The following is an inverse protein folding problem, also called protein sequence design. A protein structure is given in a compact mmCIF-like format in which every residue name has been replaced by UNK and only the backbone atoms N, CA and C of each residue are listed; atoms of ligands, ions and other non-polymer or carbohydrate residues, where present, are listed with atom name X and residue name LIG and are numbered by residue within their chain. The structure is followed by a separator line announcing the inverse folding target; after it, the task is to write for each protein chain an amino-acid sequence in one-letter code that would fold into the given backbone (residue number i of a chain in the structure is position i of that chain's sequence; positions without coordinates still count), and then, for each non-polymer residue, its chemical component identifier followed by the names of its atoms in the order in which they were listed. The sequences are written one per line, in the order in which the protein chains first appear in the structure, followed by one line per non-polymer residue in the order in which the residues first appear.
data_IF_373306548580
#
_entry.id   IF_373306548580
#
_cell.length_a   1.000
_cell.length_b   1.000
_cell.length_c   1.000
_cell.angle_alpha   90.00
_cell.angle_beta   90.00
_cell.angle_gamma   90.00
#
_symmetry.space_group_name_H-M   'P 1'
#
loop_
_entity.id
_entity.type
_entity.pdbx_description
1 polymer ?
#
# COMPACT_ATOMS: atom_id res chain seq x y z
N UNK A 1 9.14 -9.94 -14.36
CA UNK A 1 9.20 -8.69 -13.80
C UNK A 1 9.38 -7.84 -14.84
N UNK A 2 8.61 -6.59 -14.43
CA UNK A 2 8.96 -5.30 -14.79
C UNK A 2 9.12 -4.38 -13.78
N UNK A 3 10.23 -3.02 -13.89
CA UNK A 3 10.87 -2.11 -13.48
C UNK A 3 10.19 -0.82 -13.60
N UNK A 4 10.33 0.07 -12.75
CA UNK A 4 9.57 1.32 -13.18
C UNK A 4 10.20 2.55 -12.01
N UNK A 5 10.92 3.51 -12.93
CA UNK A 5 11.30 4.36 -12.07
C UNK A 5 10.35 5.20 -11.01
N UNK A 6 11.19 5.53 -9.56
CA UNK A 6 10.18 6.04 -8.53
C UNK A 6 10.38 7.77 -8.76
N UNK A 7 9.33 8.46 -9.10
CA UNK A 7 9.30 9.57 -9.33
C UNK A 7 10.41 10.34 -10.43
N UNK A 8 11.29 11.24 -9.85
CA UNK A 8 12.45 11.93 -10.80
C UNK A 8 13.44 11.30 -10.23
N UNK A 9 13.63 10.36 -9.26
CA UNK A 9 15.01 9.83 -8.40
C UNK A 9 15.27 8.57 -9.62
N UNK A 10 16.72 7.81 -9.36
CA UNK A 10 16.80 6.84 -10.27
C UNK A 10 16.89 5.74 -9.14
N UNK A 11 15.65 5.38 -8.52
CA UNK A 11 15.45 4.42 -7.81
C UNK A 11 14.53 3.67 -9.14
N UNK A 12 15.16 2.57 -9.45
CA UNK A 12 13.74 1.65 -9.97
C UNK A 12 12.95 0.42 -8.89
N UNK A 13 12.00 0.64 -9.01
CA UNK A 13 10.90 -0.38 -8.21
C UNK A 13 10.65 -1.59 -9.07
N UNK A 14 10.33 -2.50 -8.72
CA UNK A 14 9.47 -3.22 -9.40
C UNK A 14 7.91 -3.19 -9.46
N UNK A 15 7.43 -3.22 -10.45
CA UNK A 15 5.64 -3.42 -10.62
C UNK A 15 4.94 -3.74 -9.94
N UNK A 16 5.49 -4.77 -8.59
CA UNK A 16 4.81 -5.48 -7.98
C UNK A 16 6.12 -5.62 -6.91
N UNK A 17 5.38 -4.65 -5.77
CA UNK A 17 6.40 -5.16 -4.39
C UNK A 17 5.80 -5.86 -3.47
N UNK A 18 6.30 -5.71 -2.21
CA UNK A 18 5.90 -6.56 -1.04
C UNK A 18 5.48 -5.74 0.31
N UNK A 19 4.39 -5.78 0.24
CA UNK A 19 3.89 -5.31 1.26
C UNK A 19 4.42 -6.23 2.49
N UNK A 20 5.23 -5.54 3.48
CA UNK A 20 6.24 -6.79 4.31
C UNK A 20 5.00 -6.79 5.79
N UNK A 21 3.64 -5.74 6.03
CA UNK A 21 2.73 -5.49 6.80
C UNK A 21 2.19 -7.15 7.40
N UNK A 22 2.09 -8.04 6.01
CA UNK A 22 1.55 -9.68 5.87
C UNK A 22 1.89 -10.27 6.51
N UNK A 23 3.21 -10.25 7.11
CA UNK A 23 3.94 -11.65 7.26
C UNK A 23 4.69 -11.36 9.17
N UNK A 24 4.44 -9.51 8.89
CA UNK A 24 5.08 -9.00 10.70
C UNK A 24 4.10 -8.41 11.70
N UNK A 25 2.81 -8.49 11.35
CA UNK A 25 1.86 -8.05 12.26
C UNK A 25 0.81 -9.43 12.84
N UNK A 26 1.09 -10.03 12.11
CA UNK A 26 -0.47 -11.26 12.52
C UNK A 26 -1.57 -11.24 12.16
N UNK A 27 -1.80 -9.94 11.84
CA UNK A 27 -3.63 -9.49 11.22
C UNK A 27 -3.74 -9.97 9.80
N UNK A 28 -2.93 -11.02 9.17
CA UNK A 28 -3.47 -12.09 8.44
C UNK A 28 -3.56 -13.47 8.56
N UNK A 29 -3.50 -13.80 9.43
CA UNK A 29 -2.87 -15.30 10.32
C UNK A 29 -0.97 -15.15 10.77
N UNK A 30 -0.84 -15.87 11.66
CA UNK A 30 0.10 -15.90 12.26
C UNK A 30 1.39 -16.58 11.31
N UNK A 31 2.17 -15.55 11.40
CA UNK A 31 3.39 -16.09 10.15
C UNK A 31 4.55 -15.86 10.63
N UNK A 32 5.67 -17.29 10.89
CA UNK A 32 6.81 -17.26 11.78
C UNK A 32 7.90 -16.24 11.38
N UNK A 33 8.69 -15.83 12.09
CA UNK A 33 9.99 -15.02 11.72
C UNK A 33 10.74 -15.71 10.41
N UNK A 34 11.40 -17.35 10.58
CA UNK A 34 11.62 -18.36 9.21
C UNK A 34 11.03 -18.12 8.25
N UNK A 35 9.40 -18.02 8.10
CA UNK A 35 9.07 -18.39 7.14
C UNK A 35 8.69 -16.89 6.22
N UNK A 36 8.47 -16.00 7.11
CA UNK A 36 8.87 -14.49 6.70
C UNK A 36 9.82 -13.86 6.07
N UNK A 37 10.81 -14.46 6.67
CA UNK A 37 12.22 -14.57 5.73
C UNK A 37 12.47 -15.13 4.47
N UNK A 38 11.94 -16.47 4.62
CA UNK A 38 11.66 -16.76 3.35
C UNK A 38 11.48 -16.69 2.49
N UNK A 39 9.38 -16.29 2.57
CA UNK A 39 9.04 -15.56 1.84
C UNK A 39 9.60 -14.54 1.22
N UNK A 40 10.18 -13.24 2.24
CA UNK A 40 11.18 -12.17 1.36
C UNK A 40 12.08 -12.95 0.44
N UNK A 41 12.55 -13.86 0.89
CA UNK A 41 14.11 -14.10 -0.36
C UNK A 41 13.26 -15.12 -1.70
N UNK A 42 11.99 -15.49 -1.67
CA UNK A 42 11.42 -16.19 -2.55
C UNK A 42 10.83 -15.23 -3.40
N UNK A 43 10.18 -14.18 -3.02
CA UNK A 43 9.73 -12.66 -3.31
C UNK A 43 11.17 -12.18 -4.10
N UNK A 44 12.46 -11.70 -3.18
CA UNK A 44 13.48 -11.27 -4.59
C UNK A 44 14.01 -12.41 -5.50
N UNK A 45 13.79 -13.36 -4.94
CA UNK A 45 14.30 -14.34 -6.28
C UNK A 45 13.36 -14.67 -7.73
N UNK A 46 12.05 -13.80 -7.41
CA UNK A 46 11.03 -13.94 -7.99
C UNK A 46 11.01 -12.38 -8.69
N UNK A 47 12.10 -11.89 -8.65
CA UNK A 47 12.58 -10.39 -9.41
C UNK A 47 12.00 -9.46 -8.52
N UNK A 48 10.95 -9.58 -7.18
CA UNK A 48 10.91 -8.43 -6.59
C UNK A 48 11.58 -7.61 -6.06
N UNK A 49 12.24 -6.36 -6.06
CA UNK A 49 12.82 -5.55 -5.39
C UNK A 49 12.40 -4.50 -4.52
N UNK A 50 11.47 -3.99 -4.69
CA UNK A 50 10.68 -3.48 -3.78
C UNK A 50 10.09 -4.02 -2.41
N UNK A 51 10.33 -3.35 -1.48
CA UNK A 51 9.89 -4.26 0.23
C UNK A 51 9.47 -2.83 0.65
N UNK A 52 8.31 -2.81 1.38
CA UNK A 52 7.56 -1.95 1.86
C UNK A 52 7.29 -2.19 3.46
N UNK A 53 7.83 -1.73 4.36
CA UNK A 53 7.50 -1.56 5.47
C UNK A 53 7.03 -0.40 6.48
N UNK A 54 6.93 -0.56 7.87
CA UNK A 54 6.88 0.91 8.61
C UNK A 54 7.48 0.34 10.13
N UNK A 55 8.00 1.35 10.63
CA UNK A 55 8.74 1.27 12.13
C UNK A 55 7.36 0.63 13.27
N UNK A 56 5.85 1.08 13.00
CA UNK A 56 5.36 0.69 13.88
C UNK A 56 4.94 -0.50 13.48
N UNK A 57 5.77 -1.38 12.17
CA UNK A 57 4.88 -2.86 11.63
C UNK A 57 5.11 -3.64 12.21
N UNK A 58 3.97 -4.08 13.61
CA UNK A 58 4.98 -5.39 14.61
C UNK A 58 5.99 -4.92 15.42
N UNK A 59 5.92 -3.26 15.88
CA UNK A 59 6.75 -2.85 16.34
C UNK A 59 8.10 -2.78 16.40
N UNK A 60 8.55 -2.15 15.12
CA UNK A 60 9.73 -2.48 14.44
C UNK A 60 9.89 -3.98 13.72
N UNK A 61 9.45 -4.92 14.28
CA UNK A 61 9.48 -6.21 13.44
C UNK A 61 9.56 -6.12 12.01
N UNK A 62 9.12 -5.50 11.07
CA UNK A 62 8.83 -5.89 9.79
C UNK A 62 10.48 -5.16 9.27
N UNK A 63 10.70 -4.19 9.55
CA UNK A 63 11.83 -3.57 9.54
C UNK A 63 13.43 -4.53 9.71
N UNK A 64 13.55 -5.46 11.23
CA UNK A 64 13.85 -6.49 11.22
C UNK A 64 13.96 -7.59 10.78
N UNK A 65 13.12 -7.63 10.15
CA UNK A 65 12.65 -8.81 9.19
C UNK A 65 13.45 -8.88 7.54
N UNK A 66 13.39 -7.45 7.38
CA UNK A 66 14.11 -7.15 6.16
C UNK A 66 15.91 -7.31 6.50
N UNK A 67 15.92 -6.77 7.51
CA UNK A 67 17.63 -6.91 8.07
C UNK A 67 17.89 -8.61 8.04
N UNK A 68 17.41 -9.16 8.36
CA UNK A 68 17.32 -10.75 8.51
C UNK A 68 17.31 -11.02 6.94
N UNK A 69 16.20 -11.02 6.29
CA UNK A 69 16.37 -11.46 4.84
C UNK A 69 17.69 -10.91 4.27
N UNK A 70 18.08 -9.13 4.15
CA UNK A 70 18.66 -8.62 2.95
C UNK A 70 20.01 -8.09 3.50
N UNK A 71 19.96 -8.25 5.14
CA UNK A 71 21.62 -7.73 5.10
C UNK A 71 22.77 -7.67 4.37
N UNK A 72 22.92 -8.88 3.77
CA UNK A 72 24.14 -9.45 3.22
C UNK A 72 23.94 -9.10 1.94
N UNK A 73 22.57 -8.43 1.26
CA UNK A 73 22.81 -7.95 -0.40
C UNK A 73 22.07 -6.71 -0.07
N UNK A 74 21.97 -5.63 0.91
CA UNK A 74 20.96 -4.46 1.10
C UNK A 74 21.26 -3.65 0.02
N UNK A 75 22.04 -3.24 -1.12
CA UNK A 75 22.46 -3.13 -2.34
C UNK A 75 21.52 -3.50 -3.66
N UNK A 76 21.02 -4.46 -2.98
CA UNK A 76 19.99 -5.20 -4.53
C UNK A 76 18.42 -5.02 -4.35
N UNK A 77 18.27 -4.47 -3.12
CA UNK A 77 16.74 -4.60 -3.06
C UNK A 77 16.68 -3.06 -2.34
N UNK A 78 15.45 -2.29 -3.05
CA UNK A 78 14.72 -1.22 -2.81
C UNK A 78 14.27 -0.90 -1.48
N UNK A 79 14.40 -0.49 0.01
CA UNK A 79 13.45 -0.75 1.02
C UNK A 79 12.97 0.17 1.51
N UNK A 80 11.74 0.37 1.75
CA UNK A 80 11.08 1.88 2.12
C UNK A 80 10.32 1.07 3.23
N UNK A 81 10.69 2.18 3.94
CA UNK A 81 9.63 2.72 5.13
C UNK A 81 8.94 3.58 5.83
N UNK A 82 8.38 3.41 7.01
CA UNK A 82 7.41 4.60 7.19
C UNK A 82 7.45 5.25 8.86
N UNK A 83 7.61 6.49 8.56
CA UNK A 83 7.60 7.01 10.64
C UNK A 83 6.84 8.10 10.36
N UNK A 84 6.34 8.57 11.79
CA UNK A 84 5.58 9.27 12.18
C UNK A 84 4.41 9.11 13.38
N UNK A 85 4.11 7.61 13.91
CA UNK A 85 3.48 7.40 14.87
C UNK A 85 4.55 6.91 16.38
N UNK A 86 4.19 7.65 16.86
CA UNK A 86 4.67 7.50 18.31
C UNK A 86 4.67 6.21 19.09
N UNK A 87 5.17 5.03 18.51
CA UNK A 87 4.80 3.82 19.31
C UNK A 87 6.02 3.53 20.27
N UNK A 88 6.60 4.30 20.22
CA UNK A 88 7.89 4.24 21.42
C UNK A 88 7.46 4.54 22.62
N UNK A 89 6.61 5.09 23.04
CA UNK A 89 5.86 5.72 24.04
C UNK A 89 4.44 5.42 24.00
N UNK A 90 4.05 5.01 23.26
CA UNK A 90 2.65 4.36 23.26
C UNK A 90 2.44 3.60 22.51
N UNK A 91 2.75 2.12 23.38
CA UNK A 91 2.75 0.95 22.97
C UNK A 91 1.80 0.17 23.02
N UNK A 92 1.02 0.16 23.82
CA UNK A 92 -0.62 -0.12 24.21
C UNK A 92 -1.64 0.28 23.00
N UNK A 93 -1.94 -0.55 22.33
CA UNK A 93 -3.31 -0.07 21.42
C UNK A 93 -4.35 -0.76 21.98
N UNK A 94 -5.12 0.56 21.71
CA UNK A 94 -6.43 0.44 22.35
C UNK A 94 -7.29 -0.21 21.07
N UNK A 95 -7.77 -1.22 20.47
CA UNK A 95 -8.38 -1.66 19.86
C UNK A 95 -8.17 -1.73 18.39
N UNK A 96 -8.98 -0.29 17.48
CA UNK A 96 -8.46 -0.08 16.49
C UNK A 96 -8.43 1.74 16.76
N UNK A 97 -7.65 1.94 17.80
CA UNK A 97 -7.56 3.58 18.11
C UNK A 97 -6.27 3.72 17.04
N UNK A 98 -6.18 4.84 16.56
CA UNK A 98 -4.52 5.15 15.52
C UNK A 98 -3.68 5.53 16.92
N UNK A 99 -2.61 5.22 16.69
CA UNK A 99 -1.52 6.26 17.77
C UNK A 99 -1.04 7.45 17.50
N UNK A 100 -0.83 8.28 18.37
CA UNK A 100 -0.75 9.59 18.02
C UNK A 100 0.69 9.38 16.97
N UNK A 101 0.61 10.43 16.40
CA UNK A 101 1.71 11.02 15.68
C UNK A 101 2.63 12.24 16.37
N UNK A 102 3.78 12.69 16.29
CA UNK A 102 4.64 13.23 16.13
C UNK A 102 5.19 13.59 15.64
N UNK A 103 5.21 14.99 14.90
CA UNK A 103 6.09 15.19 13.96
C UNK A 103 7.25 16.18 14.49
N UNK A 104 7.54 16.60 15.10
CA UNK A 104 8.65 17.53 16.04
C UNK A 104 10.16 16.95 15.66
N UNK A 105 10.79 17.62 15.11
CA UNK A 105 12.26 17.35 15.06
C UNK A 105 13.09 16.63 15.28
N UNK A 106 12.81 16.31 17.01
CA UNK A 106 13.69 15.54 18.13
C UNK A 106 12.82 14.23 17.40
N UNK A 107 11.85 14.21 17.49
CA UNK A 107 11.24 12.56 17.21
C UNK A 107 11.25 12.06 16.23
N UNK A 108 11.15 12.63 14.74
CA UNK A 108 11.59 12.77 13.19
C UNK A 108 12.68 11.92 13.12
N UNK A 109 13.63 12.40 14.11
CA UNK A 109 15.44 12.14 13.90
C UNK A 109 15.53 11.11 14.39
N UNK A 110 15.02 10.86 15.67
CA UNK A 110 14.78 9.33 16.62
C UNK A 110 14.57 8.43 15.77
N UNK A 111 13.28 8.97 15.56
CA UNK A 111 12.46 7.37 14.85
C UNK A 111 13.57 6.77 13.48
N UNK A 112 14.39 7.63 12.44
CA UNK A 112 14.86 7.36 11.54
C UNK A 112 16.24 6.50 11.91
N UNK A 113 16.54 6.75 12.92
CA UNK A 113 18.39 6.42 13.87
C UNK A 113 17.46 4.92 14.37
N UNK A 114 16.07 4.76 14.67
CA UNK A 114 15.66 3.66 15.05
C UNK A 114 15.57 2.56 13.61
N UNK A 115 14.94 3.15 12.87
CA UNK A 115 14.58 2.44 11.59
C UNK A 115 16.04 1.64 10.88
N UNK A 116 16.98 2.71 10.80
CA UNK A 116 18.41 2.73 10.56
C UNK A 116 19.55 1.07 11.58
N UNK A 117 18.79 1.55 12.64
CA UNK A 117 19.38 0.25 13.29
C UNK A 117 18.63 -0.78 13.26
N UNK A 118 17.57 -0.85 12.72
CA UNK A 118 16.71 -2.05 13.01
C UNK A 118 17.07 -2.88 11.41
N UNK A 119 16.96 -1.89 10.79
CA UNK A 119 17.26 -2.30 9.27
C UNK A 119 18.71 -2.47 9.12
N UNK A 120 19.67 -2.77 9.83
CA UNK A 120 21.00 -2.71 9.90
C UNK A 120 21.68 -1.85 8.60
N UNK A 121 21.10 -0.99 8.30
CA UNK A 121 21.72 -0.25 7.21
C UNK A 121 21.64 1.12 7.62
N UNK A 122 23.32 2.27 6.70
CA UNK A 122 23.27 3.90 6.87
C UNK A 122 22.21 4.02 5.98
N UNK A 123 20.82 4.08 5.25
CA UNK A 123 20.50 4.20 4.50
C UNK A 123 19.26 3.59 4.43
N UNK A 124 18.07 4.47 4.04
CA UNK A 124 16.71 3.97 3.66
C UNK A 124 16.63 4.58 1.96
N UNK A 125 15.75 3.50 1.07
CA UNK A 125 16.05 4.17 -0.12
C UNK A 125 14.69 4.93 -0.21
N UNK A 126 13.41 4.44 0.42
CA UNK A 126 12.77 5.97 0.49
C UNK A 126 11.49 5.96 1.52
N UNK A 127 12.28 6.82 2.22
CA UNK A 127 11.31 6.89 3.54
C UNK A 127 9.61 7.40 3.26
N UNK A 128 8.37 7.37 4.10
CA UNK A 128 7.44 7.79 3.89
C UNK A 128 6.66 8.45 5.16
N UNK A 129 6.06 9.63 5.39
CA UNK A 129 5.62 10.14 6.47
C UNK A 129 4.28 9.21 6.57
N UNK A 130 4.34 8.72 7.70
CA UNK A 130 3.23 7.68 7.92
C UNK A 130 1.76 8.14 8.21
N UNK A 131 0.59 7.66 7.25
CA UNK A 131 -0.90 8.75 7.21
C UNK A 131 -0.73 10.13 7.18
N UNK A 132 -0.31 10.44 6.53
CA UNK A 132 0.04 12.32 6.65
C UNK A 132 -0.82 13.21 6.44
N UNK A 133 -1.23 13.57 7.61
CA UNK A 133 -2.54 14.72 7.76
C UNK A 133 -2.30 15.98 7.07
N UNK A 134 -3.20 17.24 6.90
CA UNK A 134 -2.72 18.26 6.43
C UNK A 134 -1.82 18.91 6.98
N UNK A 135 -2.10 19.03 8.38
CA UNK A 135 -1.34 19.97 9.62
C UNK A 135 0.53 19.18 9.21
N UNK A 136 0.91 17.87 8.89
CA UNK A 136 2.15 17.19 8.94
C UNK A 136 2.12 18.16 6.83
N UNK A 137 1.81 18.16 6.43
CA UNK A 137 1.64 18.34 4.76
C UNK A 137 1.97 19.82 4.97
N UNK A 138 1.14 20.41 5.59
CA UNK A 138 1.60 22.14 5.94
C UNK A 138 2.90 22.60 6.64
N UNK A 139 3.56 21.25 7.50
CA UNK A 139 4.55 21.85 8.34
C UNK A 139 6.12 22.23 7.28
N UNK A 140 6.61 23.14 7.34
CA UNK A 140 7.75 23.35 6.21
C UNK A 140 8.86 23.15 6.79
N UNK A 141 8.91 23.22 8.06
CA UNK A 141 9.88 22.34 8.88
C UNK A 141 10.39 20.77 8.53
N UNK A 142 8.78 20.04 8.81
CA UNK A 142 9.03 18.53 8.69
C UNK A 142 9.63 18.31 7.20
N UNK A 143 9.30 18.98 6.07
CA UNK A 143 9.84 18.79 5.06
C UNK A 143 11.29 19.40 4.45
N UNK A 144 11.85 20.27 5.01
CA UNK A 144 13.08 20.66 5.31
C UNK A 144 14.09 19.85 6.33
N UNK A 145 13.45 18.49 6.83
CA UNK A 145 14.14 17.72 7.75
C UNK A 145 14.31 16.61 6.66
N UNK A 146 13.39 16.30 6.02
CA UNK A 146 13.39 15.25 5.00
C UNK A 146 14.62 15.41 4.08
N UNK A 147 14.94 16.79 3.30
CA UNK A 147 16.08 17.44 2.34
C UNK A 147 17.16 17.09 3.24
N UNK A 148 17.63 17.54 4.82
CA UNK A 148 18.76 16.95 5.13
C UNK A 148 18.62 15.38 5.22
N UNK A 149 18.06 14.67 5.45
CA UNK A 149 18.55 13.57 5.73
C UNK A 149 18.65 12.91 4.64
N UNK A 150 18.19 13.45 3.29
CA UNK A 150 19.00 13.03 2.13
C UNK A 150 20.55 14.03 1.62
N UNK A 151 20.82 15.04 1.92
CA UNK A 151 21.88 15.31 2.43
C UNK A 151 23.08 14.92 2.95
N UNK A 152 22.45 14.64 4.04
CA UNK A 152 23.06 13.68 4.92
C UNK A 152 23.55 12.13 4.50
N UNK A 153 22.78 11.54 3.05
CA UNK A 153 22.89 10.66 2.92
C UNK A 153 21.73 9.33 3.22
N UNK A 154 21.50 9.58 4.48
CA UNK A 154 20.37 8.66 5.25
C UNK A 154 19.47 8.22 4.57
N UNK A 155 19.04 8.78 3.48
CA UNK A 155 17.57 8.84 2.90
C UNK A 155 18.23 9.12 1.73
N UNK A 156 17.39 7.89 0.42
CA UNK A 156 17.88 8.15 -0.87
C UNK A 156 16.68 9.20 -1.27
N UNK A 157 15.33 9.09 -0.97
CA UNK A 157 14.54 9.78 -1.51
C UNK A 157 13.05 9.50 -0.48
N UNK A 158 12.06 10.35 -0.65
CA UNK A 158 11.10 10.49 0.72
C UNK A 158 9.52 10.79 -0.08
N UNK A 159 8.48 10.64 0.70
CA UNK A 159 7.22 10.24 0.51
C UNK A 159 6.47 10.64 1.16
N UNK A 160 4.69 10.58 1.24
CA UNK A 160 4.11 10.21 2.06
C UNK A 160 2.71 9.63 1.56
N UNK A 161 2.69 8.27 2.76
CA UNK A 161 1.79 7.63 2.46
C UNK A 161 0.67 8.15 3.22
N UNK A 162 -0.45 7.95 2.11
CA UNK A 162 -2.04 8.84 2.87
C UNK A 162 -2.55 7.67 3.76
N UNK A 163 -3.55 7.88 4.20
CA UNK A 163 -4.40 7.63 5.32
C UNK A 163 -4.97 5.83 5.10
N UNK A 164 -5.31 5.32 5.85
CA UNK A 164 -6.12 3.80 5.84
C UNK A 164 -7.40 3.60 5.15
N UNK A 165 -8.08 4.99 5.16
CA UNK A 165 -9.47 5.41 4.39
C UNK A 165 -9.55 5.36 3.16
N UNK A 166 -10.26 5.37 2.23
CA UNK A 166 -10.65 6.28 1.07
C UNK A 166 -10.89 7.35 1.48
N UNK A 167 -10.37 8.68 0.38
CA UNK A 167 -10.20 9.70 0.64
C UNK A 167 -9.13 10.23 1.07
N UNK A 168 -8.56 11.66 1.25
CA UNK A 168 -7.03 12.16 1.63
C UNK A 168 -6.62 12.41 0.11
N UNK A 169 -7.86 13.48 -0.40
CA UNK A 169 -7.32 13.77 -1.85
C UNK A 169 -6.68 14.93 -1.67
N UNK A 170 -7.06 15.57 -0.63
CA UNK A 170 -6.43 17.24 -0.85
C UNK A 170 -4.84 16.97 -0.11
N UNK A 171 -4.54 16.43 1.15
CA UNK A 171 -3.37 16.03 1.03
C UNK A 171 -2.52 15.55 0.38
N UNK A 172 -2.96 14.23 -0.57
CA UNK A 172 -2.33 14.03 -1.72
C UNK A 172 -2.11 14.89 -2.75
N UNK A 173 -2.50 15.01 -3.47
CA UNK A 173 -2.60 16.74 -4.35
C UNK A 173 -1.32 17.75 -3.66
N UNK A 174 -1.60 18.15 -2.62
CA UNK A 174 -0.58 19.02 -1.98
C UNK A 174 0.59 18.90 -1.80
N UNK A 175 0.73 17.40 -1.26
CA UNK A 175 2.00 16.57 -1.01
C UNK A 175 2.77 16.68 -2.55
N UNK A 176 2.07 16.12 -3.24
CA UNK A 176 2.88 16.06 -4.73
C UNK A 176 3.34 17.55 -5.57
N UNK A 177 2.06 19.16 -5.37
CA UNK A 177 2.77 19.63 -6.23
C UNK A 177 3.29 21.02 -5.27
N UNK A 178 3.65 20.62 -4.12
CA UNK A 178 4.22 21.80 -3.02
C UNK A 178 5.21 21.31 -2.34
N UNK A 179 5.60 19.53 -2.06
CA UNK A 179 6.48 19.49 -1.22
C UNK A 179 7.72 18.52 -1.40
N UNK A 180 7.81 18.42 -3.20
CA UNK A 180 8.78 18.27 -3.89
C UNK A 180 9.00 16.39 -3.58
N UNK A 181 7.67 15.34 -2.85
CA UNK A 181 8.00 14.15 -2.77
C UNK A 181 8.02 13.67 -4.16
N UNK A 182 8.64 12.12 -4.39
CA UNK A 182 9.17 11.16 -4.81
C UNK A 182 8.17 10.12 -5.16
N UNK A 183 7.22 10.32 -4.33
CA UNK A 183 5.99 9.14 -4.33
C UNK A 183 5.33 9.49 -3.36
N UNK A 184 3.85 8.73 -3.49
CA UNK A 184 2.89 8.82 -2.92
C UNK A 184 1.93 7.68 -2.35
N UNK A 185 1.57 6.89 -1.63
CA UNK A 185 1.25 5.85 -1.34
C UNK A 185 -0.17 5.99 -0.93
N UNK A 186 -0.91 5.28 -1.89
CA UNK A 186 -2.46 5.62 -2.02
C UNK A 186 -3.19 3.96 -2.09
N UNK A 187 -4.34 4.21 -1.67
CA UNK A 187 -5.43 3.27 -1.74
C UNK A 187 -6.00 3.14 -3.34
N UNK A 188 -6.16 2.36 -4.06
CA UNK A 188 -6.78 2.36 -5.72
C UNK A 188 -6.47 0.76 -6.11
N UNK A 189 -8.10 0.50 -6.33
CA UNK A 189 -8.64 -1.12 -6.99
C UNK A 189 -9.71 -1.03 -7.82
N UNK A 190 -9.78 -1.77 -8.78
CA UNK A 190 -11.16 -2.10 -9.21
C UNK A 190 -12.33 -1.99 -8.91
N UNK A 191 -12.31 -1.99 -7.33
CA UNK A 191 -13.43 -1.77 -6.53
C UNK A 191 -13.33 -0.14 -6.23
N UNK A 192 -12.47 0.08 -5.62
CA UNK A 192 -12.41 1.65 -5.25
C UNK A 192 -11.32 2.58 -5.84
N UNK A 193 -12.16 2.81 -6.59
CA UNK A 193 -11.27 4.16 -7.86
C UNK A 193 -10.78 5.56 -7.23
N UNK A 194 -12.02 5.73 -6.59
CA UNK A 194 -11.55 7.69 -6.15
C UNK A 194 -11.52 7.52 -4.51
N UNK A 195 -10.74 8.22 -4.39
CA UNK A 195 -10.13 9.26 -5.10
C UNK A 195 -8.86 9.08 -5.86
N UNK A 196 -8.35 7.93 -5.63
CA UNK A 196 -7.02 7.57 -6.98
C UNK A 196 -7.18 7.86 -8.22
N UNK A 197 -8.24 8.24 -8.98
CA UNK A 197 -8.11 8.44 -10.09
C UNK A 197 -8.02 10.21 -10.24
N UNK A 198 -8.34 10.88 -9.25
CA UNK A 198 -7.57 12.43 -9.69
C UNK A 198 -6.58 12.35 -8.61
N UNK A 199 -6.08 11.49 -7.91
CA UNK A 199 -4.43 11.56 -7.52
C UNK A 199 -3.99 11.29 -8.36
N UNK A 200 -4.13 10.04 -9.36
CA UNK A 200 -3.18 9.72 -10.61
C UNK A 200 -3.18 11.32 -11.74
N UNK A 201 -4.18 11.58 -11.84
CA UNK A 201 -4.18 13.18 -12.97
C UNK A 201 -3.21 13.99 -12.02
N UNK A 202 -2.92 13.95 -10.62
CA UNK A 202 -2.09 14.91 -9.96
C UNK A 202 -0.79 14.21 -10.21
N UNK A 203 -0.53 13.54 -9.89
CA UNK A 203 0.65 12.99 -9.92
C UNK A 203 1.22 12.73 -11.22
N UNK A 204 0.74 12.42 -12.46
CA UNK A 204 0.97 13.27 -14.09
C UNK A 204 1.30 14.75 -14.03
N UNK A 205 1.20 15.24 -13.75
CA UNK A 205 1.09 16.89 -13.82
C UNK A 205 2.69 17.09 -12.82
N UNK A 206 3.05 16.19 -11.83
CA UNK A 206 4.16 16.65 -10.66
C UNK A 206 5.29 15.85 -10.97
N UNK A 207 5.88 14.35 -12.08
CA UNK A 207 6.12 13.06 -12.03
C UNK A 207 6.36 12.56 -10.52
N UNK A 208 5.55 12.63 -9.63
CA UNK A 208 5.61 11.73 -8.63
C UNK A 208 4.94 10.38 -9.09
N UNK A 209 5.50 9.40 -8.51
CA UNK A 209 4.98 8.56 -8.39
C UNK A 209 3.79 7.67 -7.39
N UNK A 210 3.04 7.15 -7.86
CA UNK A 210 2.20 6.31 -6.99
C UNK A 210 2.73 4.78 -6.82
N UNK A 211 2.33 4.63 -5.49
CA UNK A 211 2.73 3.49 -4.85
C UNK A 211 1.21 2.99 -4.30
N UNK A 212 0.80 1.62 -4.95
CA UNK A 212 -1.05 1.85 -4.87
C UNK A 212 -0.63 0.32 -4.06
N UNK A 213 -1.07 0.36 -2.85
CA UNK A 213 -1.49 -0.39 -1.72
C UNK A 213 -3.35 -0.68 -1.73
N UNK A 214 -3.25 -2.37 -0.95
CA UNK A 214 -4.76 -3.00 -1.45
C UNK A 214 -5.60 -3.46 -2.86
N UNK A 215 -4.34 -3.53 -3.41
CA UNK A 215 -4.74 -3.81 -4.87
C UNK A 215 -6.02 -4.96 -4.94
N UNK A 216 -6.62 -5.26 -4.32
CA UNK A 216 -7.13 -6.94 -4.30
C UNK A 216 -8.02 -6.46 -3.01
N UNK A 217 -8.62 -5.44 -2.95
CA UNK A 217 -10.13 -4.90 -2.13
C UNK A 217 -10.11 -5.61 -0.86
N UNK A 218 -9.05 -5.94 0.13
CA UNK A 218 -8.67 -6.97 1.16
C UNK A 218 -9.26 -8.30 0.59
N UNK A 219 -8.35 -8.87 -0.40
CA UNK A 219 -8.82 -10.35 -0.74
C UNK A 219 -10.11 -10.26 -1.63
N UNK A 220 -10.85 -9.32 -1.65
CA UNK A 220 -12.11 -9.14 -2.74
C UNK A 220 -11.71 -9.86 -4.50
N UNK A 221 -10.49 -9.46 -4.54
CA UNK A 221 -10.31 -9.71 -6.30
C UNK A 221 -9.38 -10.77 -5.99
N UNK A 222 -8.73 -11.37 -5.54
CA UNK A 222 -7.83 -12.73 -5.06
C UNK A 222 -8.78 -14.27 -6.01
N UNK A 223 -10.19 -13.68 -5.83
CA UNK A 223 -11.23 -14.88 -6.65
C UNK A 223 -11.20 -16.04 -5.71
N UNK A 224 -10.72 -15.83 -4.32
CA UNK A 224 -10.88 -17.04 -3.06
C UNK A 224 -12.20 -17.01 -2.43
N UNK A 225 -12.95 -15.77 -2.36
CA UNK A 225 -13.93 -15.77 -1.29
C UNK A 225 -15.42 -16.24 -1.90
N UNK A 226 -16.36 -16.64 -1.11
CA UNK A 226 -17.82 -17.33 -1.17
C UNK A 226 -18.34 -16.51 -0.84
N UNK A 227 -19.61 -16.65 -0.59
CA UNK A 227 -21.01 -16.49 0.09
C UNK A 227 -20.69 -16.92 1.86
N UNK A 228 -20.07 -17.92 1.61
CA UNK A 228 -19.76 -18.64 3.21
C UNK A 228 -18.43 -18.11 3.58
N UNK A 229 -17.24 -17.40 2.85
CA UNK A 229 -16.62 -16.92 3.63
C UNK A 229 -16.56 -16.31 5.36
N UNK A 230 -15.24 -16.90 6.13
CA UNK A 230 -15.79 -16.46 7.45
C UNK A 230 -13.86 -16.08 7.55
N UNK A 231 -13.93 -14.93 8.31
CA UNK A 231 -12.60 -14.59 8.65
C UNK A 231 -12.27 -15.19 10.44
N UNK A 232 -11.08 -15.49 10.61
CA UNK A 232 -10.44 -15.84 11.99
C UNK A 232 -10.56 -14.55 12.85
N UNK A 233 -10.43 -14.83 14.35
CA UNK A 233 -10.68 -13.97 15.33
C UNK A 233 -9.64 -12.66 15.48
N UNK A 234 -8.09 -13.00 14.95
CA UNK A 234 -7.55 -12.09 14.82
C UNK A 234 -7.16 -11.31 13.62
N UNK A 235 -8.18 -12.11 13.06
CA UNK A 235 -8.29 -11.65 11.13
C UNK A 235 -8.39 -9.84 11.03
N UNK A 236 -8.16 -8.49 10.47
CA UNK A 236 -8.48 -7.89 10.56
C UNK A 236 -10.24 -7.27 9.77
N UNK A 237 -10.25 -8.20 8.50
CA UNK A 237 -11.15 -8.54 7.63
C UNK A 237 -12.82 -9.02 8.40
N UNK A 238 -12.53 -9.41 9.75
CA UNK A 238 -13.72 -9.69 10.47
C UNK A 238 -14.50 -8.70 11.04
N UNK A 239 -13.97 -7.33 11.06
CA UNK A 239 -14.65 -6.02 11.43
C UNK A 239 -15.43 -5.84 10.07
N UNK A 240 -15.23 -6.27 9.12
CA UNK A 240 -15.96 -6.20 7.60
C UNK A 240 -17.85 -6.54 7.69
N UNK A 241 -18.39 -5.50 7.54
CA UNK A 241 -19.99 -5.62 7.45
C UNK A 241 -20.54 -6.87 6.60
N UNK A 242 -20.99 -8.09 6.83
CA UNK A 242 -21.51 -9.19 5.98
C UNK A 242 -21.75 -8.73 4.75
N UNK A 243 -22.63 -7.47 4.50
CA UNK A 243 -22.91 -6.09 3.02
C UNK A 243 -21.72 -6.50 2.70
N UNK A 244 -20.23 -5.73 3.56
CA UNK A 244 -19.32 -5.91 2.30
C UNK A 244 -18.77 -7.45 1.27
N UNK A 245 -18.71 -8.16 1.85
CA UNK A 245 -18.81 -9.14 1.37
C UNK A 245 -19.90 -9.74 0.51
N UNK A 246 -20.93 -9.48 0.38
CA UNK A 246 -21.88 -10.10 -0.65
C UNK A 246 -22.25 -9.15 -1.57
N UNK A 247 -21.68 -7.82 -1.37
CA UNK A 247 -21.93 -6.38 -2.68
C UNK A 247 -20.60 -6.87 -3.35
N UNK A 248 -19.43 -7.12 -2.82
CA UNK A 248 -18.56 -7.30 -2.99
C UNK A 248 -18.33 -8.53 -3.96
N UNK A 249 -18.95 -9.87 -3.70
CA UNK A 249 -18.65 -11.00 -4.46
C UNK A 249 -19.62 -10.61 -5.91
N UNK A 250 -20.96 -9.88 -6.08
CA UNK A 250 -21.99 -9.50 -6.69
C UNK A 250 -21.12 -8.38 -7.82
N UNK A 251 -20.15 -7.47 -7.38
CA UNK A 251 -18.95 -6.87 -8.05
C UNK A 251 -18.16 -7.35 -9.21
N UNK A 252 -17.78 -8.57 -8.40
CA UNK A 252 -16.61 -9.88 -8.70
C UNK A 252 -17.20 -10.44 -9.69
N UNK A 253 -18.48 -10.78 -9.61
CA UNK A 253 -18.81 -11.85 -11.07
C UNK A 253 -18.86 -10.85 -12.20
N UNK A 254 -19.27 -9.16 -11.83
CA UNK A 254 -19.50 -8.23 -13.29
C UNK A 254 -18.11 -7.66 -14.21
N UNK A 255 -17.04 -8.85 -13.06
CA UNK A 255 -15.22 -8.39 -13.82
C UNK A 255 -15.13 -9.90 -14.34
N UNK A 256 -15.43 -10.65 -14.55
CA UNK A 256 -15.61 -12.09 -15.16
C UNK A 256 -14.75 -11.92 -16.45
N UNK A 257 -15.04 -11.27 -17.26
CA UNK A 257 -14.63 -11.01 -18.64
C UNK A 257 -13.42 -10.79 -18.90
N UNK A 258 -12.69 -9.99 -17.21
CA UNK A 258 -11.00 -9.97 -17.30
C UNK A 258 -10.43 -11.49 -16.94
N UNK A 259 -10.87 -12.68 -16.81
CA UNK A 259 -10.20 -14.51 -16.36
C UNK A 259 -10.62 -14.78 -18.04
N UNK A 260 -11.94 -14.44 -18.79
CA UNK A 260 -12.18 -15.42 -19.77
C UNK A 260 -11.68 -15.42 -20.70
N UNK A 261 -10.58 -15.39 -20.86
CA UNK A 261 -9.48 -15.61 -22.29
C UNK A 261 -8.38 -16.56 -21.51
N UNK A 262 -8.27 -16.73 -20.19
CA UNK A 262 -7.56 -17.38 -19.18
C UNK A 262 -6.35 -17.50 -19.31
N UNK A 263 -5.83 -16.36 -19.66
CA UNK A 263 -4.66 -15.74 -19.72
C UNK A 263 -4.07 -14.96 -18.95
N UNK A 264 -5.14 -15.07 -17.47
CA UNK A 264 -4.74 -14.13 -16.03
C UNK A 264 -5.40 -14.63 -15.36
N UNK A 265 -5.40 -14.70 -13.76
CA UNK A 265 -6.27 -14.96 -12.83
C UNK A 265 -6.71 -13.47 -12.70
N UNK A 266 -7.82 -13.13 -11.71
CA UNK A 266 -8.57 -12.04 -11.48
C UNK A 266 -7.73 -11.64 -10.53
N UNK A 267 -6.99 -11.71 -9.24
CA UNK A 267 -5.66 -11.06 -9.19
C UNK A 267 -4.17 -10.44 -9.79
N UNK A 268 -4.56 -11.59 -10.92
CA UNK A 268 -3.71 -10.52 -11.71
C UNK A 268 -4.05 -9.14 -12.80
N UNK A 269 -4.85 -9.55 -12.99
CA UNK A 269 -6.41 -8.39 -13.60
C UNK A 269 -6.41 -7.08 -12.73
N UNK A 270 -6.62 -7.35 -11.53
CA UNK A 270 -6.49 -6.45 -10.65
C UNK A 270 -5.47 -5.55 -10.54
N UNK A 271 -3.90 -6.23 -10.43
CA UNK A 271 -2.44 -5.47 -10.76
C UNK A 271 -2.53 -5.17 -12.03
N UNK A 272 -2.34 -5.43 -13.22
CA UNK A 272 -2.71 -5.12 -14.41
C UNK A 272 -3.69 -3.70 -14.39
N UNK A 273 -4.68 -3.36 -13.88
CA UNK A 273 -5.50 -2.07 -13.96
C UNK A 273 -4.75 -0.66 -13.20
N UNK A 274 -3.99 -1.86 -12.15
CA UNK A 274 -3.21 -0.50 -11.32
C UNK A 274 -2.13 0.35 -12.15
N UNK A 275 -1.74 -0.68 -12.57
CA UNK A 275 -0.52 -0.96 -13.50
C UNK A 275 -0.75 -0.31 -15.36
N UNK A 276 -1.85 -0.01 -15.50
CA UNK A 276 -2.09 0.54 -16.69
C UNK A 276 -1.81 2.13 -16.44
N UNK A 277 -2.43 2.52 -15.54
CA UNK A 277 -1.71 3.78 -15.54
C UNK A 277 -0.17 4.28 -14.68
N UNK A 278 0.07 4.83 -15.99
CA UNK A 278 2.35 4.63 -16.05
C UNK A 278 2.48 5.54 -14.43
N UNK A 279 2.09 6.52 -13.96
CA UNK A 279 2.00 6.73 -12.90
C UNK A 279 2.35 5.87 -11.29
N UNK A 280 1.28 4.72 -11.46
CA UNK A 280 1.66 3.85 -10.73
C UNK A 280 3.04 3.41 -10.82
N UNK A 281 4.15 3.68 -10.07
CA UNK A 281 5.58 2.64 -10.11
C UNK A 281 5.21 1.14 -9.53
N UNK A 282 4.80 1.22 -8.41
CA UNK A 282 4.42 -0.02 -7.69
C UNK A 282 3.11 -0.51 -7.62
N UNK A 283 2.66 -1.44 -7.11
CA UNK A 283 1.24 -2.19 -6.08
C UNK A 283 1.59 -3.07 -5.36
N UNK A 284 1.42 -3.27 -4.44
CA UNK A 284 2.00 -3.51 -3.16
C UNK A 284 0.43 -5.05 -2.67
N UNK A 285 0.31 -6.19 -2.98
CA UNK A 285 -0.55 -7.24 -3.07
C UNK A 285 -0.34 -7.46 -1.54
N UNK A 286 -1.34 -8.32 -0.72
CA UNK A 286 -1.23 -9.04 0.43
C UNK A 286 -0.42 -10.31 0.02
N UNK A 287 1.18 -10.45 0.21
CA UNK A 287 1.50 -11.72 -0.24
C UNK A 287 1.86 -12.04 1.59
N UNK A 288 1.62 -13.66 2.07
CA UNK A 288 1.58 -14.08 3.16
C UNK A 288 1.54 -15.52 2.96
N UNK A 289 1.88 -16.07 1.23
CA UNK A 289 2.10 -17.27 0.94
C UNK A 289 3.17 -17.77 -0.21
N UNK A 290 3.52 -18.73 -0.29
CA UNK A 290 4.66 -19.08 -1.72
C UNK A 290 3.59 -18.75 -2.84
N UNK A 291 2.29 -19.11 -3.00
CA UNK A 291 1.13 -19.39 -4.31
C UNK A 291 1.42 -18.42 -4.38
N UNK A 292 0.63 -16.90 -3.87
CA UNK A 292 0.37 -15.70 -3.87
C UNK A 292 1.78 -15.01 -4.43
N UNK A 293 3.39 -15.57 -4.14
CA UNK A 293 4.35 -15.23 -4.69
C UNK A 293 4.68 -15.48 -5.95
N UNK A 294 4.44 -16.59 -6.65
CA UNK A 294 4.19 -16.95 -7.97
C UNK A 294 3.43 -15.92 -9.01
N UNK A 295 2.12 -16.26 -8.22
CA UNK A 295 0.92 -15.85 -8.79
C UNK A 295 0.97 -14.09 -9.45
N UNK A 296 1.58 -13.16 -8.39
CA UNK A 296 1.22 -11.58 -8.24
C UNK A 296 2.92 -11.54 -8.88
N UNK A 297 3.99 -11.94 -8.72
CA UNK A 297 5.31 -11.45 -9.51
C UNK A 297 5.07 -11.52 -11.31
N UNK A 298 4.45 -13.03 -11.43
CA UNK A 298 4.11 -13.27 -12.73
C UNK A 298 2.92 -12.53 -13.10
N UNK A 299 2.59 -11.23 -12.59
CA UNK A 299 1.26 -10.59 -13.19
C UNK A 299 1.81 -9.39 -14.26
N UNK A 300 3.10 -8.92 -14.33
CA UNK A 300 3.92 -8.01 -15.04
C UNK A 300 3.31 -8.81 -16.21
N UNK A 301 4.17 -10.03 -16.13
CA UNK A 301 4.25 -10.93 -17.66
C UNK A 301 3.13 -11.49 -18.78
N UNK A 302 1.61 -11.23 -17.53
CA UNK A 302 0.67 -11.40 -18.39
C UNK A 302 -0.04 -10.28 -19.20
N UNK A 303 -0.87 -10.28 -20.31
CA UNK A 303 -1.36 -9.53 -21.19
C UNK A 303 -1.68 -8.43 -20.67
N UNK A 304 -1.39 -7.07 -20.85
CA UNK A 304 -1.98 -6.19 -20.35
C UNK A 304 -3.97 -5.90 -20.53
N UNK A 305 -4.45 -5.45 -19.65
CA UNK A 305 -5.74 -4.70 -20.22
C UNK A 305 -5.95 -3.87 -21.33
N UNK A 306 -6.41 -4.42 -22.43
CA UNK A 306 -7.15 -3.69 -23.58
C UNK A 306 -7.86 -2.74 -23.27
N UNK A 307 -7.76 -1.53 -24.11
CA UNK A 307 -8.70 -0.22 -23.95
C UNK A 307 -10.24 -0.62 -23.52
N UNK A 308 -10.94 -1.70 -24.55
CA UNK A 308 -12.43 -1.75 -24.00
C UNK A 308 -12.60 -2.47 -23.06
N UNK A 309 -11.23 -3.66 -22.10
CA UNK A 309 -11.53 -3.99 -20.75
C UNK A 309 -11.76 -2.42 -19.56
N UNK A 310 -10.80 -1.96 -20.01
CA UNK A 310 -10.49 -0.65 -19.25
C UNK A 310 -11.74 0.45 -19.34
N UNK A 311 -12.14 0.65 -20.65
CA UNK A 311 -13.54 1.13 -20.69
C UNK A 311 -14.97 0.97 -20.01
N UNK A 312 -15.20 -0.91 -20.26
CA UNK A 312 -16.02 -1.55 -19.45
C UNK A 312 -15.87 -1.23 -18.10
N UNK A 313 -14.41 -0.85 -17.57
CA UNK A 313 -14.50 -1.32 -16.13
C UNK A 313 -14.55 0.55 -15.30
N UNK A 314 -14.42 0.96 -16.22
CA UNK A 314 -14.99 2.49 -16.14
C UNK A 314 -16.22 2.56 -15.72
N UNK A 315 -17.12 1.90 -16.77
CA UNK A 315 -18.53 2.08 -17.13
C UNK A 315 -18.80 1.09 -15.79
N UNK A 316 -18.69 0.32 -15.53
CA UNK A 316 -19.23 -0.83 -14.67
C UNK A 316 -18.39 -0.31 -13.03
N UNK A 317 -17.76 0.89 -12.75
CA UNK A 317 -17.55 1.60 -11.73
C UNK A 317 -18.23 3.18 -11.84
N UNK A 318 -18.55 3.78 -12.84
CA UNK A 318 -19.40 4.55 -12.56
C UNK A 318 -21.21 4.42 -12.48
N UNK A 319 -21.51 2.94 -12.79
CA UNK A 319 -22.83 2.45 -12.76
C UNK A 319 -22.52 1.96 -11.20
N UNK A 320 -21.97 2.11 -10.17
CA UNK A 320 -21.49 0.67 -9.17
C UNK A 320 -22.11 -0.20 -9.42
N UNK A 321 -21.64 -0.92 -10.69
CA UNK A 321 -21.57 -2.38 -11.16
C UNK A 321 -23.04 -2.60 -11.55
N UNK A 322 -24.20 -1.81 -11.55
CA UNK A 322 -25.35 -2.07 -11.83
C UNK A 322 -26.37 -2.45 -10.65
N UNK A 323 -25.39 -2.31 -9.26
CA UNK A 323 -26.02 -2.58 -7.76
C UNK A 323 -26.96 -1.04 -7.56
N UNK A 324 -27.66 -1.34 -6.82
CA UNK A 324 -28.38 -0.32 -6.12
C UNK A 324 -27.47 -0.30 -4.94
N UNK A 325 -27.35 1.11 -4.51
CA UNK A 325 -26.96 1.74 -3.38
C UNK A 325 -27.61 1.16 -2.07
N UNK A 326 -27.22 1.02 -1.27
CA UNK A 326 -27.34 0.38 0.41
C UNK A 326 -28.88 1.56 0.68
N UNK A 327 -29.68 1.39 0.40
CA UNK A 327 -30.61 2.78 1.42
C UNK A 327 -30.10 2.89 2.30
N UNK A 328 -29.88 4.20 2.25
CA UNK A 328 -29.39 5.15 3.68
C UNK A 328 -30.73 4.80 4.70
N UNK A 329 -30.29 4.05 5.67
CA UNK A 329 -31.12 3.86 7.05
C UNK A 329 -31.33 4.80 7.58
N UNK A 330 -32.53 5.16 7.68
CA UNK A 330 -32.42 6.73 7.82
C UNK A 330 -33.21 6.80 9.54
N UNK A 331 -31.91 6.65 9.95
CA UNK A 331 -31.29 6.48 11.44
C UNK A 331 -30.76 7.82 12.14
N UNK A 332 -31.45 8.49 12.12
CA UNK A 332 -30.75 9.91 12.59
C UNK A 332 -31.73 9.89 14.23
N UNK A 333 -31.42 9.80 14.87
CA UNK A 333 -31.23 10.19 16.13
C UNK A 333 -31.47 11.66 16.49
N UNK A 334 -33.29 12.00 16.37
CA UNK A 334 -33.23 13.94 16.93
C UNK A 334 -32.77 14.23 18.05
N UNK A 335 -31.61 14.89 17.87
CA UNK A 335 -31.98 15.99 19.07
C UNK A 335 -32.58 16.83 19.79
N UNK A 336 -32.98 15.85 20.88
CA UNK A 336 -33.99 17.03 21.92
C UNK A 336 -33.13 16.40 23.18
N UNK A 337 -32.86 17.71 24.12
CA UNK A 337 -32.65 17.52 25.72
C UNK A 337 -31.62 17.70 25.66
#
# INVERSE_FOLDING_TARGET
MRYRRLGDTEIEVSEVGFGVWTVSTGWWGEVNDERSVRLLRLAQERGINYFDTADTYGSGKGETLLADAFGHMRDEVVISTKIGYDFYNHTARRGQQERPQDWSEDFIRFALEQSLKRLGSDYIDFLQLHNTKMDAIDNDALFGLMEEFKDEGKVRSYGVALGPKIGWLEEGVKAMRERNVSGVQMIHNLLEQDPGRALIQAARETDTSLLVRVPHSSGMLEGKYDENTTFAQNDHRRHRPKEWLTSGLKKVERLSFLTEPGERTLGQAALKFILAAPEAASTLPNIYDEEHIEEFASAPDTPDLTGEELARIEELYETNFGLQEPSAVSGQPSARG
#
